data_IF_385026631364
#
_entry.id   IF_385026631364
#
_cell.length_a   1.000
_cell.length_b   1.000
_cell.length_c   1.000
_cell.angle_alpha   90.00
_cell.angle_beta   90.00
_cell.angle_gamma   90.00
#
_symmetry.space_group_name_H-M   'P 1'
#
loop_
_entity.id
_entity.type
_entity.pdbx_description
1 polymer ?
#
# COMPACT_ATOMS: atom_id res chain seq x y z
N UNK A 1 -0.69 16.75 8.39
CA UNK A 1 -1.98 16.00 8.74
C UNK A 1 -2.48 15.07 10.08
N UNK A 2 -3.18 15.79 11.19
CA UNK A 2 -3.09 15.42 12.57
C UNK A 2 -4.58 14.29 12.60
N UNK A 3 -5.48 14.36 11.78
CA UNK A 3 -6.15 13.56 11.88
C UNK A 3 -6.27 12.17 11.06
N UNK A 4 -6.11 11.09 11.01
CA UNK A 4 -6.02 9.87 10.56
C UNK A 4 -7.71 9.39 10.06
N UNK A 5 -8.21 10.06 9.50
CA UNK A 5 -9.51 9.77 9.60
C UNK A 5 -9.88 10.93 7.99
N UNK A 6 -10.41 10.69 6.74
CA UNK A 6 -11.01 10.93 5.98
C UNK A 6 -12.06 10.77 5.59
N UNK A 7 -13.05 11.59 5.74
CA UNK A 7 -13.82 11.26 5.92
C UNK A 7 -14.85 10.13 6.87
N UNK A 8 -15.27 9.21 6.92
CA UNK A 8 -15.45 7.84 8.01
C UNK A 8 -14.72 6.68 7.90
N UNK A 9 -13.86 6.94 6.91
CA UNK A 9 -12.95 5.98 6.76
C UNK A 9 -11.40 6.23 7.53
N UNK A 10 -10.62 5.29 8.58
CA UNK A 10 -9.46 5.37 9.30
C UNK A 10 -8.33 5.32 8.29
N UNK A 11 -7.44 5.86 7.92
CA UNK A 11 -6.33 5.40 7.42
C UNK A 11 -5.25 5.60 8.30
N UNK A 12 -4.61 3.71 7.90
CA UNK A 12 -3.45 4.01 9.08
C UNK A 12 -2.22 4.49 7.71
N UNK A 13 -0.78 5.17 8.87
CA UNK A 13 -0.21 5.82 7.85
C UNK A 13 1.21 4.83 8.15
N UNK A 14 2.03 4.54 6.58
CA UNK A 14 3.08 3.77 6.85
C UNK A 14 3.28 2.18 7.49
N UNK A 15 2.25 1.57 6.70
CA UNK A 15 1.86 0.30 7.31
C UNK A 15 3.09 -1.01 6.69
N UNK A 16 3.45 -1.57 7.31
CA UNK A 16 4.22 -3.13 6.84
C UNK A 16 3.26 -3.87 6.28
N UNK A 17 3.49 -3.95 4.61
CA UNK A 17 2.31 -5.44 4.70
C UNK A 17 3.08 -6.36 3.76
N UNK A 18 3.44 -7.52 4.34
CA UNK A 18 4.92 -8.65 4.31
C UNK A 18 6.24 -8.18 4.35
N UNK A 19 6.68 -7.78 2.94
CA UNK A 19 8.33 -7.42 2.75
C UNK A 19 7.70 -6.30 2.14
N UNK A 20 6.49 -5.39 2.03
CA UNK A 20 6.60 -3.88 1.49
C UNK A 20 6.56 -3.22 2.63
N UNK A 21 6.70 -2.16 2.40
CA UNK A 21 5.65 -1.03 2.91
C UNK A 21 4.88 0.14 2.46
N UNK A 22 3.47 0.07 2.66
CA UNK A 22 2.55 0.82 2.16
C UNK A 22 2.17 2.28 2.75
N UNK A 23 1.81 3.52 1.93
CA UNK A 23 1.84 4.54 2.73
C UNK A 23 0.60 4.92 3.54
N UNK A 24 -0.51 4.61 2.68
CA UNK A 24 -1.65 4.64 3.71
C UNK A 24 -2.69 3.42 3.58
N UNK A 25 -3.42 2.60 4.39
CA UNK A 25 -4.08 1.73 4.40
C UNK A 25 -5.44 2.03 4.73
N UNK A 26 -6.77 1.43 4.49
CA UNK A 26 -7.86 1.65 4.47
C UNK A 26 -8.65 0.38 4.79
N UNK A 27 -8.45 -0.72 5.71
CA UNK A 27 -8.73 -1.97 6.11
C UNK A 27 -10.57 -2.41 5.49
N UNK A 28 -11.12 -1.31 6.05
CA UNK A 28 -12.58 -1.39 6.09
C UNK A 28 -13.09 -0.72 4.53
N UNK A 29 -12.18 -0.36 3.82
CA UNK A 29 -12.55 -0.46 2.28
C UNK A 29 -11.78 -1.36 1.66
N UNK A 30 -10.66 -1.53 2.02
CA UNK A 30 -9.46 -2.96 1.30
C UNK A 30 -8.97 -2.61 0.29
N UNK A 31 -8.42 -1.02 1.17
CA UNK A 31 -7.66 0.01 -0.10
C UNK A 31 -6.71 0.35 0.28
N UNK A 32 -5.45 0.33 -0.73
CA UNK A 32 -4.11 0.83 -0.79
C UNK A 32 -3.93 2.11 -1.28
N UNK A 33 -3.27 3.18 -0.85
CA UNK A 33 -2.83 4.26 -1.37
C UNK A 33 -1.26 5.15 -1.24
N UNK A 34 -0.81 4.41 -2.11
CA UNK A 34 0.74 4.68 -1.91
C UNK A 34 1.19 6.36 -2.50
N UNK A 35 1.70 7.22 -2.27
CA UNK A 35 2.16 8.74 -2.61
C UNK A 35 3.22 8.14 -3.69
N UNK A 36 2.82 9.32 -4.55
CA UNK A 36 4.06 9.39 -5.64
C UNK A 36 5.25 10.08 -5.34
N UNK A 37 6.61 9.20 -5.25
CA UNK A 37 7.48 10.14 -4.98
C UNK A 37 9.07 9.28 -5.30
N UNK A 38 10.11 9.96 -4.89
CA UNK A 38 11.68 9.21 -5.04
C UNK A 38 12.01 7.77 -4.80
N UNK A 39 11.39 7.75 -3.94
CA UNK A 39 11.36 6.22 -2.97
C UNK A 39 10.47 4.68 -3.48
N UNK A 40 9.07 5.62 -4.56
CA UNK A 40 8.96 4.61 -5.12
C UNK A 40 9.03 4.49 -6.72
N UNK A 41 9.92 5.24 -6.95
CA UNK A 41 10.70 5.15 -8.76
C UNK A 41 11.28 4.28 -8.13
N UNK A 42 11.78 2.66 -8.97
CA UNK A 42 12.10 2.20 -9.35
C UNK A 42 11.73 1.03 -8.83
N UNK A 43 10.63 0.67 -8.11
CA UNK A 43 9.81 -0.37 -7.15
C UNK A 43 9.02 -1.80 -8.43
N UNK A 44 8.51 -0.57 -9.23
CA UNK A 44 8.00 -1.36 -10.27
C UNK A 44 8.75 -2.60 -11.29
N UNK A 45 10.07 -3.00 -10.87
CA UNK A 45 10.95 -4.49 -11.04
C UNK A 45 10.75 -5.22 -9.72
N UNK A 46 10.47 -4.51 -8.66
CA UNK A 46 10.03 -5.36 -7.70
C UNK A 46 8.27 -6.05 -7.52
N UNK A 47 7.39 -4.76 -8.48
CA UNK A 47 6.07 -5.41 -8.30
C UNK A 47 5.90 -6.67 -9.03
N UNK A 48 6.78 -6.65 -10.73
CA UNK A 48 6.12 -7.82 -11.58
C UNK A 48 6.50 -9.29 -10.80
N UNK A 49 7.36 -9.28 -9.87
CA UNK A 49 7.28 -10.67 -9.01
C UNK A 49 6.15 -10.69 -8.16
N UNK A 50 5.18 -9.96 -7.57
CA UNK A 50 4.19 -9.56 -6.71
C UNK A 50 3.43 -10.04 -7.30
N UNK A 51 2.69 -9.68 -8.60
CA UNK A 51 1.82 -10.19 -9.64
C UNK A 51 2.08 -11.78 -9.70
N UNK A 52 3.11 -12.25 -10.12
CA UNK A 52 3.24 -13.31 -10.44
C UNK A 52 2.94 -14.08 -9.14
N UNK A 53 3.28 -14.01 -8.14
CA UNK A 53 3.31 -14.65 -7.26
C UNK A 53 1.52 -14.76 -6.61
N UNK A 54 1.01 -13.50 -6.77
CA UNK A 54 -0.65 -13.45 -6.04
C UNK A 54 -1.39 -14.39 -6.77
N UNK A 55 -0.94 -14.36 -8.31
CA UNK A 55 -1.68 -15.29 -9.27
C UNK A 55 -1.44 -16.50 -9.36
N UNK A 56 -0.16 -16.93 -8.72
CA UNK A 56 0.12 -18.60 -8.29
C UNK A 56 -0.80 -19.01 -7.21
N UNK A 57 -0.89 -18.54 -6.02
CA UNK A 57 -2.04 -18.46 -5.31
C UNK A 57 -3.25 -18.24 -5.40
N UNK A 58 -3.79 -17.63 -6.01
CA UNK A 58 -5.53 -17.54 -6.55
C UNK A 58 -6.31 -18.46 -7.10
#
# INVERSE_FOLDING_TARGET
>A
MRNRRLGRFKFLRQVSIDRDFADFVCEAAKVIVELDGPIHDGREVYDSRRTEILELFG
#
